data_IF_886863889379
#
_entry.id   IF_886863889379
#
_cell.length_a   1.000
_cell.length_b   1.000
_cell.length_c   1.000
_cell.angle_alpha   90.00
_cell.angle_beta   90.00
_cell.angle_gamma   90.00
#
_symmetry.space_group_name_H-M   'P 1'
#
loop_
_entity.id
_entity.type
_entity.pdbx_description
1 polymer ?
#
# COMPACT_ATOMS: atom_id res chain seq x y z
N UNK A 1 -11.00 -10.99 1.47
CA UNK A 1 -10.32 -9.72 0.38
C UNK A 1 -9.57 -9.11 1.16
N UNK A 2 -9.97 -7.95 1.88
CA UNK A 2 -9.01 -6.41 2.42
C UNK A 2 -8.31 -7.56 3.18
N UNK A 3 -8.14 -8.23 4.28
CA UNK A 3 -7.75 -8.55 5.48
C UNK A 3 -5.93 -9.43 4.28
N UNK A 4 -6.47 -10.21 3.53
CA UNK A 4 -5.15 -10.80 2.60
C UNK A 4 -4.30 -9.69 1.82
N UNK A 5 -5.17 -8.49 1.29
CA UNK A 5 -4.60 -7.34 0.86
C UNK A 5 -3.56 -7.08 1.80
N UNK A 6 -3.94 -6.40 3.23
CA UNK A 6 -3.35 -5.79 4.19
C UNK A 6 -1.92 -6.89 4.43
N UNK A 7 -2.37 -7.93 4.54
CA UNK A 7 -0.97 -8.89 5.20
C UNK A 7 -0.11 -9.30 3.79
N UNK A 8 -0.38 -9.20 2.78
CA UNK A 8 0.47 -9.38 1.16
C UNK A 8 1.39 -7.71 1.86
N UNK A 9 0.76 -7.10 1.32
CA UNK A 9 1.16 -5.65 1.53
C UNK A 9 2.07 -5.49 2.79
N UNK A 10 1.72 -5.74 4.05
CA UNK A 10 2.68 -5.72 5.08
C UNK A 10 3.87 -6.63 4.91
N UNK A 11 3.80 -7.74 4.35
CA UNK A 11 4.87 -8.91 3.84
C UNK A 11 6.00 -7.63 3.06
N UNK A 12 5.81 -6.93 1.76
CA UNK A 12 5.93 -6.18 0.95
C UNK A 12 6.52 -5.26 1.30
N UNK A 13 6.36 -4.43 2.26
CA UNK A 13 6.59 -3.66 2.95
C UNK A 13 7.78 -3.61 3.70
N UNK A 14 7.83 -4.63 4.36
CA UNK A 14 9.20 -5.15 5.26
C UNK A 14 10.45 -5.86 4.38
N UNK A 15 10.03 -6.88 3.39
CA UNK A 15 11.51 -7.12 2.42
C UNK A 15 11.62 -5.97 1.49
N UNK A 16 10.88 -4.88 1.48
CA UNK A 16 11.25 -4.21 0.25
C UNK A 16 10.74 -2.86 0.75
N UNK A 17 12.26 -2.36 1.43
CA UNK A 17 12.52 -0.86 1.88
C UNK A 17 11.56 0.57 0.67
N UNK A 18 10.97 1.59 0.82
CA UNK A 18 11.20 2.13 -0.52
C UNK A 18 11.91 3.56 -0.11
N UNK A 19 11.82 4.22 0.94
CA UNK A 19 12.41 5.41 1.43
C UNK A 19 13.56 5.37 1.31
N UNK A 20 14.43 3.90 1.48
CA UNK A 20 15.51 4.18 1.18
C UNK A 20 16.51 3.29 0.22
N UNK A 21 15.86 3.42 -0.83
CA UNK A 21 16.41 2.62 -1.53
C UNK A 21 17.04 3.65 -2.91
N UNK A 22 18.23 3.21 -3.05
CA UNK A 22 19.41 3.67 -4.18
C UNK A 22 19.11 3.87 -5.57
N UNK A 23 18.14 2.65 -6.09
CA UNK A 23 17.77 2.84 -7.52
C UNK A 23 16.52 3.38 -7.70
N UNK A 24 16.91 5.03 -8.08
CA UNK A 24 15.33 5.41 -8.61
C UNK A 24 14.28 4.86 -9.06
N UNK A 25 14.72 3.99 -10.23
CA UNK A 25 13.62 3.34 -10.69
C UNK A 25 12.28 2.36 -10.03
N UNK A 26 13.43 1.52 -9.52
CA UNK A 26 12.76 0.54 -8.11
C UNK A 26 12.11 1.09 -6.82
N UNK A 27 12.63 2.58 -6.77
CA UNK A 27 11.49 2.89 -5.68
C UNK A 27 10.67 4.00 -6.49
N UNK A 28 10.67 4.39 -7.52
CA UNK A 28 9.24 4.60 -8.13
C UNK A 28 8.61 3.64 -8.24
N UNK A 29 8.69 2.51 -8.62
CA UNK A 29 8.32 1.11 -9.16
C UNK A 29 7.26 1.11 -7.94
N UNK A 30 8.18 0.73 -6.40
CA UNK A 30 7.85 0.59 -5.32
C UNK A 30 6.69 1.27 -4.88
N UNK A 31 6.89 2.79 -4.94
CA UNK A 31 5.78 3.75 -4.73
C UNK A 31 4.53 3.63 -5.13
N UNK A 32 4.89 3.39 -6.40
CA UNK A 32 3.40 3.00 -7.38
C UNK A 32 2.58 1.90 -6.80
N UNK A 33 3.22 0.77 -6.13
CA UNK A 33 2.68 -0.71 -5.71
C UNK A 33 2.25 0.12 -4.68
N UNK A 34 2.74 1.10 -3.77
CA UNK A 34 2.36 1.22 -2.41
C UNK A 34 0.86 2.52 -2.80
N UNK A 35 1.23 3.36 -3.75
CA UNK A 35 -0.23 3.98 -3.89
C UNK A 35 -1.34 3.27 -4.17
N UNK A 36 -1.03 2.31 -5.29
CA UNK A 36 -2.05 1.51 -6.10
C UNK A 36 -2.51 0.49 -5.05
N UNK A 37 -2.40 -0.08 -3.94
CA UNK A 37 -2.53 -0.68 -2.59
C UNK A 37 -3.02 0.25 -1.74
N UNK A 38 -3.22 1.52 -1.79
CA UNK A 38 -3.81 2.37 -0.77
C UNK A 38 -5.34 2.54 -1.75
N UNK A 39 -5.51 2.85 -3.03
CA UNK A 39 -6.69 3.22 -3.72
C UNK A 39 -7.46 1.81 -3.63
N UNK A 40 -6.81 0.53 -3.84
CA UNK A 40 -7.77 -0.39 -3.85
C UNK A 40 -8.16 -0.73 -1.98
N UNK A 41 -7.19 -0.43 -1.30
CA UNK A 41 -7.52 -0.84 0.45
C UNK A 41 -9.34 0.15 0.72
N UNK A 42 -8.50 1.54 0.49
CA UNK A 42 -9.55 2.71 0.87
C UNK A 42 -10.65 2.59 -0.42
N UNK A 43 -11.14 1.76 -0.95
CA UNK A 43 -12.28 1.16 -1.83
C UNK A 43 -12.90 0.23 -1.53
N UNK A 44 -12.09 -0.90 -0.47
CA UNK A 44 -12.36 -1.67 0.10
C UNK A 44 -13.17 -1.77 1.19
N UNK A 45 -12.71 -0.65 1.83
CA UNK A 45 -13.09 -0.05 2.95
C UNK A 45 -14.25 0.78 2.78
N UNK A 46 -14.40 1.66 1.75
CA UNK A 46 -15.55 2.25 1.17
C UNK A 46 -16.50 1.48 1.26
N UNK A 47 -16.64 0.14 0.71
CA UNK A 47 -17.54 -0.75 0.18
C UNK A 47 -18.54 -1.36 1.20
N UNK A 48 -17.80 -1.40 2.65
CA UNK A 48 -17.95 -2.20 3.89
C UNK A 48 -18.37 -0.81 5.09
N UNK A 49 -18.35 1.08 4.46
CA UNK A 49 -18.87 1.98 4.68
C UNK A 49 -17.83 2.28 6.44
N UNK A 50 -16.39 1.22 5.96
CA UNK A 50 -15.45 2.46 6.62
C UNK A 50 -14.64 3.66 5.68
N UNK A 51 -14.62 4.59 6.46
CA UNK A 51 -14.21 5.78 6.04
C UNK A 51 -12.81 5.54 6.58
N UNK A 52 -11.80 6.08 5.89
CA UNK A 52 -10.33 6.10 6.03
C UNK A 52 -10.18 7.61 6.35
N UNK A 53 -9.46 8.19 7.11
CA UNK A 53 -8.47 9.19 7.35
C UNK A 53 -7.94 9.80 6.62
N UNK A 54 -7.58 11.22 6.33
CA UNK A 54 -6.89 11.56 5.30
C UNK A 54 -5.02 10.89 5.73
N UNK A 55 -4.95 11.21 6.75
CA UNK A 55 -3.47 10.81 7.58
C UNK A 55 -4.21 10.27 8.83
N UNK A 56 -2.81 8.70 8.51
CA UNK A 56 -3.12 8.09 9.88
C UNK A 56 -2.21 8.60 10.66
#
# INVERSE_FOLDING_TARGET
YSFGLAQAFNTFYHHHPIVNEEQAELQLWRAGATLYFKTQMTRALALIGCEVPSRM
#
